data_IF_137921957535
#
_entry.id   IF_137921957535
#
_cell.length_a   1.000
_cell.length_b   1.000
_cell.length_c   1.000
_cell.angle_alpha   90.00
_cell.angle_beta   90.00
_cell.angle_gamma   90.00
#
_symmetry.space_group_name_H-M   'P 1'
#
loop_
_entity.id
_entity.type
_entity.pdbx_description
1 polymer ?
#
# COMPACT_ATOMS: atom_id res chain seq x y z
N UNK A 1 2.00 0.74 -20.33
CA UNK A 1 2.63 1.61 -20.75
C UNK A 1 1.15 2.73 -20.46
N UNK A 2 1.27 4.04 -19.91
CA UNK A 2 0.11 4.46 -18.92
C UNK A 2 0.13 5.65 -19.90
N UNK A 3 -0.19 5.75 -20.59
CA UNK A 3 -0.68 6.84 -21.76
C UNK A 3 -0.85 8.17 -21.24
N UNK A 4 -1.75 8.32 -20.08
CA UNK A 4 -1.94 9.63 -19.58
C UNK A 4 -1.00 9.78 -19.06
N UNK A 5 -0.16 9.53 -17.81
CA UNK A 5 1.18 9.85 -16.86
C UNK A 5 2.19 10.28 -17.85
N UNK A 6 2.20 9.86 -18.94
CA UNK A 6 2.91 9.86 -20.25
C UNK A 6 3.16 11.03 -20.84
N UNK A 7 1.82 11.65 -21.33
CA UNK A 7 1.47 12.71 -21.63
C UNK A 7 1.61 14.16 -20.33
N UNK A 8 1.62 13.47 -19.16
CA UNK A 8 1.86 15.23 -18.26
C UNK A 8 3.04 15.56 -18.02
N UNK A 9 4.04 14.67 -18.79
CA UNK A 9 5.54 15.01 -19.03
C UNK A 9 6.39 15.24 -17.35
N UNK A 10 6.01 14.30 -16.51
CA UNK A 10 6.43 14.56 -15.06
C UNK A 10 6.07 16.02 -14.44
N UNK A 11 5.12 16.92 -15.05
CA UNK A 11 4.99 17.98 -14.36
C UNK A 11 3.16 18.13 -13.61
N UNK A 12 2.64 17.23 -13.38
CA UNK A 12 1.62 16.05 -12.42
C UNK A 12 2.49 14.90 -12.08
N UNK A 13 2.22 14.72 -10.59
CA UNK A 13 2.59 13.74 -9.74
C UNK A 13 1.09 12.74 -9.52
N UNK A 14 1.70 11.28 -9.25
CA UNK A 14 0.51 10.15 -8.74
C UNK A 14 0.34 10.47 -7.91
N UNK A 15 -0.79 10.15 -7.19
CA UNK A 15 -1.43 10.15 -5.49
C UNK A 15 -1.57 8.53 -6.35
N UNK A 16 -0.95 7.11 -5.67
CA UNK A 16 -1.75 5.86 -5.96
C UNK A 16 -2.67 5.87 -4.33
N UNK A 17 -3.69 4.59 -4.84
CA UNK A 17 -4.21 4.03 -3.54
C UNK A 17 -4.42 2.46 -3.74
N UNK A 18 -4.44 1.56 -2.68
CA UNK A 18 -4.23 0.03 -2.62
C UNK A 18 -5.83 -0.09 -2.78
N UNK A 19 -6.53 0.39 -2.28
CA UNK A 19 -8.08 -0.22 -1.71
C UNK A 19 -9.12 0.15 -3.13
N UNK A 20 -8.81 0.58 -4.10
CA UNK A 20 -8.88 1.01 -5.81
C UNK A 20 -9.83 -0.47 -6.34
N UNK A 21 -9.04 -1.57 -5.71
CA UNK A 21 -9.32 -2.32 -6.47
C UNK A 21 -9.18 -3.68 -5.87
N UNK A 22 -10.06 -4.37 -6.08
CA UNK A 22 -10.32 -5.67 -5.97
C UNK A 22 -9.25 -7.00 -6.60
N UNK A 23 -9.01 -7.99 -5.75
CA UNK A 23 -8.05 -9.07 -5.22
C UNK A 23 -8.43 -10.63 -6.53
N UNK A 24 -8.39 -11.12 -7.78
CA UNK A 24 -6.61 -10.89 -7.68
C UNK A 24 -6.08 -9.84 -8.63
N UNK A 25 -6.47 -9.07 -9.86
CA UNK A 25 -6.48 -8.79 -10.57
C UNK A 25 -5.41 -7.06 -10.07
N UNK A 26 -5.89 -6.65 -8.64
CA UNK A 26 -5.44 -5.65 -8.02
C UNK A 26 -4.17 -5.80 -7.74
N UNK A 27 -3.41 -6.97 -7.78
CA UNK A 27 -1.78 -6.80 -7.17
C UNK A 27 -0.73 -6.30 -8.80
N UNK A 28 -1.36 -7.02 -9.57
CA UNK A 28 -0.50 -6.63 -10.79
C UNK A 28 -1.30 -4.85 -11.38
N UNK A 29 -2.42 -4.61 -11.42
CA UNK A 29 -2.41 -3.10 -11.64
C UNK A 29 -2.00 -2.10 -10.74
N UNK A 30 -1.77 -2.77 -9.60
CA UNK A 30 -1.05 -2.09 -8.91
C UNK A 30 0.50 -1.73 -8.99
N UNK A 31 0.86 -2.94 -9.39
CA UNK A 31 2.64 -2.88 -9.84
C UNK A 31 2.90 -1.87 -11.33
N UNK A 32 1.70 -1.49 -12.00
CA UNK A 32 1.74 -1.33 -13.18
C UNK A 32 2.25 0.30 -13.25
N UNK A 33 1.20 0.79 -11.85
CA UNK A 33 1.23 2.41 -11.75
C UNK A 33 2.23 2.45 -10.86
N UNK A 34 2.41 1.69 -9.21
CA UNK A 34 3.11 2.31 -8.09
C UNK A 34 5.20 2.60 -8.79
N UNK A 35 5.46 2.39 -9.74
CA UNK A 35 6.72 2.79 -10.27
C UNK A 35 6.55 4.45 -10.47
N UNK A 36 5.45 4.79 -10.59
CA UNK A 36 5.03 6.45 -11.07
C UNK A 36 4.44 7.29 -10.00
N UNK A 37 3.97 6.62 -8.79
CA UNK A 37 3.67 7.03 -7.52
C UNK A 37 4.49 7.86 -6.63
N UNK A 38 4.11 9.34 -6.13
CA UNK A 38 4.58 10.02 -5.00
C UNK A 38 4.37 10.11 -3.56
N UNK A 39 3.35 9.56 -3.70
CA UNK A 39 2.24 9.19 -2.61
C UNK A 39 0.95 8.18 -2.86
N UNK A 40 1.15 7.94 -1.69
CA UNK A 40 -0.18 6.16 -1.67
C UNK A 40 -1.24 6.83 -0.20
N UNK A 41 -2.10 6.48 -0.65
CA UNK A 41 -3.53 5.84 -0.18
C UNK A 41 -3.45 4.79 0.67
N UNK A 42 -3.18 4.48 1.80
CA UNK A 42 -2.42 2.74 2.45
C UNK A 42 -4.36 2.56 3.31
N UNK A 43 -5.84 2.34 2.94
CA UNK A 43 -6.71 2.32 3.46
C UNK A 43 -6.19 0.41 3.71
N UNK A 44 -6.44 -0.33 4.52
CA UNK A 44 -6.71 -1.89 4.79
C UNK A 44 -7.92 -2.09 4.76
N UNK A 45 -8.37 -3.32 4.01
CA UNK A 45 -9.50 -3.58 4.61
C UNK A 45 -9.57 -4.54 6.16
N UNK A 46 -10.99 -4.81 6.74
CA UNK A 46 -11.51 -5.11 8.37
C UNK A 46 -12.82 -5.81 7.52
N UNK A 47 -12.86 -7.25 8.22
CA UNK A 47 -13.36 -8.10 8.56
C UNK A 47 -14.15 -8.51 10.11
N UNK A 48 -14.59 -9.38 9.91
CA UNK A 48 -15.40 -9.29 11.70
C UNK A 48 -14.23 -9.60 12.75
N UNK A 49 -13.21 -10.51 12.01
CA UNK A 49 -12.15 -10.92 12.55
C UNK A 49 -10.87 -10.09 12.64
N UNK A 50 -11.20 -8.52 12.04
CA UNK A 50 -10.03 -7.56 12.17
C UNK A 50 -9.51 -7.21 10.61
N UNK A 51 -8.20 -6.58 10.64
CA UNK A 51 -7.39 -6.17 10.09
C UNK A 51 -7.17 -7.69 9.12
N UNK A 52 -7.29 -7.87 7.73
CA UNK A 52 -7.37 -8.48 6.52
C UNK A 52 -5.63 -8.26 6.12
N UNK A 53 -4.75 -8.85 7.20
CA UNK A 53 -3.15 -8.89 7.22
C UNK A 53 -2.86 -9.23 5.45
N UNK A 54 -3.35 -10.30 5.37
CA UNK A 54 -2.58 -11.71 4.30
C UNK A 54 -2.74 -10.48 2.88
N UNK A 55 -4.32 -9.82 2.88
CA UNK A 55 -4.38 -8.73 1.64
C UNK A 55 -3.65 -7.64 1.85
N UNK A 56 -3.72 -7.18 3.25
CA UNK A 56 -2.89 -6.06 3.25
C UNK A 56 -1.12 -5.82 2.82
N UNK A 57 -0.50 -6.47 3.27
CA UNK A 57 0.91 -7.37 2.73
C UNK A 57 1.13 -7.78 1.37
N UNK A 58 0.12 -8.49 0.58
CA UNK A 58 0.39 -8.30 -0.91
C UNK A 58 0.02 -7.08 -1.70
N UNK A 59 -0.75 -6.11 -1.14
CA UNK A 59 -1.17 -4.70 -1.53
C UNK A 59 0.57 -3.88 -1.19
N UNK A 60 0.99 -3.95 -0.17
CA UNK A 60 2.55 -3.59 -0.02
C UNK A 60 3.79 -3.91 -0.46
N UNK A 61 3.99 -5.41 -0.25
CA UNK A 61 5.23 -6.24 -1.82
C UNK A 61 4.86 -5.69 -3.12
N UNK A 62 3.51 -5.85 -3.16
CA UNK A 62 3.66 -5.13 -4.80
C UNK A 62 3.91 -3.74 -4.93
N UNK A 63 3.16 -2.85 -4.57
CA UNK A 63 3.79 -1.47 -4.56
C UNK A 63 5.85 -1.73 -4.09
N UNK A 64 5.94 -2.35 -3.09
CA UNK A 64 7.48 -2.37 -3.26
C UNK A 64 8.51 -3.27 -4.25
N UNK A 65 7.97 -3.91 -4.68
CA UNK A 65 8.24 -4.99 -6.18
C UNK A 65 8.39 -3.68 -7.10
N UNK A 66 7.04 -2.93 -7.47
CA UNK A 66 6.97 -2.03 -8.18
C UNK A 66 8.11 -0.95 -7.99
N UNK A 67 8.62 -0.69 -6.83
CA UNK A 67 9.78 0.01 -6.79
C UNK A 67 9.31 1.26 -6.03
N UNK A 68 8.06 1.21 -5.48
CA UNK A 68 7.76 2.64 -4.70
C UNK A 68 8.44 2.54 -3.60
N UNK A 69 8.80 4.18 -3.51
CA UNK A 69 9.62 4.45 -1.97
C UNK A 69 9.06 6.10 -1.50
N UNK A 70 7.50 6.57 -2.02
CA UNK A 70 6.74 7.47 -1.58
C UNK A 70 6.53 6.84 0.28
N UNK A 71 5.95 8.10 0.58
CA UNK A 71 5.43 8.34 2.50
C UNK A 71 3.95 7.21 1.50
N UNK A 72 3.46 6.86 2.82
CA UNK A 72 1.76 6.39 3.21
C UNK A 72 1.26 6.91 3.65
N UNK A 73 -0.18 7.67 3.06
CA UNK A 73 -1.26 8.09 3.44
C UNK A 73 -2.18 7.22 4.50
N UNK A 74 -2.09 7.03 5.65
CA UNK A 74 -3.05 6.00 6.52
C UNK A 74 -4.48 6.67 6.39
N UNK A 75 -5.38 5.67 5.92
CA UNK A 75 -6.99 5.43 5.97
C UNK A 75 -7.33 4.71 6.63
N UNK A 76 -8.38 4.94 7.81
CA UNK A 76 -8.82 3.89 8.52
C UNK A 76 -10.76 4.27 8.41
N UNK A 77 -11.91 3.78 7.63
CA UNK A 77 -12.65 3.41 7.11
C UNK A 77 -13.44 2.10 7.08
N UNK A 78 -13.36 1.93 8.91
CA UNK A 78 -14.34 0.31 9.11
C UNK A 78 -14.52 0.71 10.28
N UNK A 79 -16.13 -0.04 10.83
CA UNK A 79 -16.58 -0.17 12.13
C UNK A 79 -15.78 -1.24 13.56
N UNK A 80 -14.55 -1.45 12.92
CA UNK A 80 -14.19 -2.65 13.41
C UNK A 80 -13.91 -1.79 15.12
N UNK A 81 -13.15 -1.03 14.72
CA UNK A 81 -12.40 -0.03 16.31
C UNK A 81 -13.35 0.89 16.57
N UNK A 82 -14.29 0.99 17.80
CA UNK A 82 -15.06 2.39 18.23
C UNK A 82 -14.01 4.04 18.03
N UNK A 83 -12.68 3.64 18.48
CA UNK A 83 -11.77 4.66 18.17
C UNK A 83 -10.75 4.03 16.66
N UNK A 84 -11.34 5.68 16.03
CA UNK A 84 -10.40 5.27 14.51
C UNK A 84 -9.05 5.08 14.75
N UNK A 85 -8.61 5.80 15.78
CA UNK A 85 -7.07 6.10 16.18
C UNK A 85 -6.52 4.36 16.31
N UNK A 86 -7.23 3.46 17.18
CA UNK A 86 -6.91 2.61 17.09
C UNK A 86 -6.21 1.35 15.33
N UNK A 87 -7.27 1.90 14.57
CA UNK A 87 -7.26 1.31 13.36
C UNK A 87 -6.03 1.59 12.62
N UNK A 88 -6.02 3.46 12.91
CA UNK A 88 -4.64 3.87 12.70
C UNK A 88 -3.18 3.46 12.57
N UNK A 89 -3.36 3.04 13.89
CA UNK A 89 -1.99 2.37 15.03
C UNK A 89 -2.11 1.58 14.38
N UNK A 90 -2.46 0.36 14.16
CA UNK A 90 -2.50 -0.55 14.32
C UNK A 90 -1.89 -1.09 12.55
N UNK A 91 -2.62 -0.44 11.34
CA UNK A 91 -1.82 0.15 9.99
C UNK A 91 -0.55 0.35 10.09
N UNK A 92 -0.33 1.25 10.86
CA UNK A 92 1.17 1.87 11.21
C UNK A 92 1.99 1.29 11.64
N UNK A 93 1.45 0.42 12.65
CA UNK A 93 2.21 -0.50 13.26
C UNK A 93 2.90 -1.69 12.19
N UNK A 94 1.92 -2.69 11.78
CA UNK A 94 1.66 -3.48 10.77
C UNK A 94 2.84 -2.71 9.69
N UNK A 95 2.23 -1.86 8.66
CA UNK A 95 3.93 -1.44 7.55
C UNK A 95 5.00 -1.57 8.38
N UNK A 96 5.19 -1.20 9.79
CA UNK A 96 6.73 -1.17 10.24
C UNK A 96 7.78 -2.10 10.20
N UNK A 97 6.38 -3.42 10.54
CA UNK A 97 6.74 -4.64 10.86
C UNK A 97 7.61 -5.17 9.46
N UNK A 98 6.58 -4.87 8.65
CA UNK A 98 7.10 -5.38 6.98
C UNK A 98 8.84 -4.75 6.63
N UNK A 99 9.14 -3.42 6.72
CA UNK A 99 10.19 -2.81 6.75
C UNK A 99 11.27 -3.28 7.69
N UNK A 100 11.38 -3.45 8.91
CA UNK A 100 12.09 -4.61 9.65
C UNK A 100 12.19 -5.81 9.58
N UNK A 101 11.40 -6.93 8.81
CA UNK A 101 11.37 -7.83 8.32
C UNK A 101 12.31 -8.09 7.08
N UNK A 102 12.59 -6.84 6.01
CA UNK A 102 13.14 -6.90 4.88
C UNK A 102 14.60 -6.25 5.08
N UNK A 103 14.84 -6.15 6.32
CA UNK A 103 16.25 -5.40 6.43
C UNK A 103 16.92 -6.25 7.43
N UNK A 104 16.44 -7.32 7.81
CA UNK A 104 16.60 -8.66 8.89
C UNK A 104 17.20 -9.91 7.50
N UNK A 105 16.44 -9.90 6.40
CA UNK A 105 16.66 -10.84 5.27
C UNK A 105 18.50 -10.22 4.43
N UNK A 106 19.29 -9.60 4.64
CA UNK A 106 20.13 -9.77 3.92
C UNK A 106 21.22 -10.18 5.48
N UNK A 107 21.82 -11.49 5.58
CA UNK A 107 22.65 -11.53 5.49
C UNK A 107 23.57 -12.93 4.20
N UNK A 108 24.09 -12.10 3.27
CA UNK A 108 25.18 -13.29 2.41
C UNK A 108 24.26 -13.95 1.50
N UNK A 109 24.33 -13.25 -0.39
CA UNK A 109 24.45 -13.81 -1.14
C UNK A 109 25.44 -12.74 -2.51
#
# INVERSE_FOLDING_TARGET
MNWLLDKLEGKVGLNGDIDNWTAPEKYADLSDIMCRAELCHAKADYNASGLDAADYLMCLEACGAAGYVGPFTLIYDSPFFPDEWDGILLQKTFIRGISRSANTRSPEQ
#
